data_IF_756340168456
#
_entry.id   IF_756340168456
#
_cell.length_a   1.000
_cell.length_b   1.000
_cell.length_c   1.000
_cell.angle_alpha   90.00
_cell.angle_beta   90.00
_cell.angle_gamma   90.00
#
_symmetry.space_group_name_H-M   'P 1'
#
loop_
_entity.id
_entity.type
_entity.pdbx_description
1 polymer ?
#
# COMPACT_ATOMS: atom_id res chain seq x y z
N UNK A 1 -11.18 5.64 25.65
CA UNK A 1 -9.77 5.47 25.12
C UNK A 1 -9.30 6.67 24.43
N UNK A 2 -8.35 7.63 24.38
CA UNK A 2 -8.47 8.92 23.52
C UNK A 2 -7.46 8.02 22.18
N UNK A 3 -8.06 8.08 21.31
CA UNK A 3 -7.87 8.07 19.50
C UNK A 3 -8.04 6.56 18.73
N UNK A 4 -8.79 5.65 19.77
CA UNK A 4 -9.64 4.91 19.07
C UNK A 4 -8.66 3.89 17.89
N UNK A 5 -9.13 3.48 16.43
CA UNK A 5 -8.71 3.31 15.43
C UNK A 5 -8.50 3.80 14.29
N UNK A 6 -8.56 5.27 14.53
CA UNK A 6 -7.92 6.51 13.16
C UNK A 6 -6.20 6.62 13.24
N UNK A 7 -5.71 6.50 14.02
CA UNK A 7 -4.00 6.21 14.01
C UNK A 7 -3.52 5.21 13.01
N UNK A 8 -4.43 3.98 13.09
CA UNK A 8 -4.21 2.79 12.17
C UNK A 8 -4.40 3.02 10.90
N UNK A 9 -6.04 3.87 10.54
CA UNK A 9 -6.03 4.03 9.41
C UNK A 9 -5.30 5.03 8.62
N UNK A 10 -4.65 6.27 9.34
CA UNK A 10 -3.68 7.14 9.06
C UNK A 10 -2.16 6.54 8.41
N UNK A 11 -2.07 5.61 9.26
CA UNK A 11 -0.62 4.37 8.93
C UNK A 11 -1.13 4.15 7.79
N UNK A 12 -2.20 3.67 7.49
CA UNK A 12 -2.22 2.37 6.58
C UNK A 12 -2.36 3.09 5.62
N UNK A 13 -3.44 4.30 5.05
CA UNK A 13 -2.96 5.48 4.37
C UNK A 13 -1.89 5.56 3.82
N UNK A 14 -0.82 6.37 4.60
CA UNK A 14 0.17 6.46 4.07
C UNK A 14 1.38 5.77 3.99
N UNK A 15 0.96 4.51 4.66
CA UNK A 15 2.27 3.83 4.13
C UNK A 15 1.96 3.01 2.97
N UNK A 16 0.36 2.35 2.84
CA UNK A 16 -0.06 1.48 1.85
C UNK A 16 -0.68 2.35 0.81
N UNK A 17 -1.49 3.03 1.06
CA UNK A 17 -2.53 3.66 -0.12
C UNK A 17 -1.94 4.48 -1.14
N UNK A 18 -0.98 5.60 -0.41
CA UNK A 18 -0.63 6.64 -1.17
C UNK A 18 0.70 6.24 -2.73
N UNK A 19 1.64 5.01 -1.92
CA UNK A 19 2.48 3.92 -2.60
C UNK A 19 1.51 3.53 -3.70
N UNK A 20 0.30 2.66 -3.57
CA UNK A 20 -0.63 2.42 -4.80
C UNK A 20 -0.82 3.01 -5.36
N UNK A 21 -1.35 4.20 -4.91
CA UNK A 21 -2.21 5.62 -5.38
C UNK A 21 -0.78 5.91 -7.18
N UNK A 22 0.49 6.02 -6.95
CA UNK A 22 1.58 6.21 -7.41
C UNK A 22 1.40 5.52 -8.64
N UNK A 23 1.19 3.62 -8.19
CA UNK A 23 2.10 2.58 -9.05
C UNK A 23 0.39 3.11 -9.98
N UNK A 24 -0.55 3.27 -9.68
CA UNK A 24 -1.67 3.30 -10.16
C UNK A 24 -1.88 4.11 -11.50
N UNK A 25 -1.07 5.52 -10.97
CA UNK A 25 -1.30 6.66 -11.63
C UNK A 25 -0.27 7.11 -12.75
N UNK A 26 0.98 6.36 -12.57
CA UNK A 26 2.67 6.72 -13.10
C UNK A 26 3.08 5.31 -13.06
N UNK A 27 2.75 4.05 -12.57
CA UNK A 27 3.70 3.13 -12.07
C UNK A 27 2.94 2.12 -13.22
N UNK A 28 3.42 0.37 -12.84
CA UNK A 28 3.19 -0.57 -12.94
C UNK A 28 1.78 -1.17 -12.79
N UNK A 29 0.44 -0.50 -12.48
CA UNK A 29 -0.53 -0.57 -11.90
C UNK A 29 -1.68 0.31 -13.10
N UNK A 30 -0.61 1.01 -13.59
CA UNK A 30 -1.67 2.28 -14.69
C UNK A 30 -2.80 1.82 -15.60
N UNK A 31 -2.13 0.30 -16.15
CA UNK A 31 -3.61 -0.68 -16.81
C UNK A 31 -4.64 -1.68 -16.19
N UNK A 32 -3.88 -1.30 -14.75
CA UNK A 32 -4.69 -2.46 -13.70
C UNK A 32 -3.64 -3.68 -13.46
N UNK A 33 -4.02 -4.26 -12.90
CA UNK A 33 -2.81 -5.50 -12.04
C UNK A 33 -3.30 -6.15 -10.64
N UNK A 34 -2.82 -6.86 -9.74
CA UNK A 34 -2.15 -7.14 -8.73
C UNK A 34 -1.18 -6.72 -8.04
N UNK A 35 -1.71 -6.16 -6.75
CA UNK A 35 -0.36 -5.48 -5.76
C UNK A 35 -0.73 -7.01 -4.65
N UNK A 36 0.35 -7.58 -4.51
CA UNK A 36 0.58 -8.32 -2.88
C UNK A 36 1.64 -7.58 -2.19
N UNK A 37 0.71 -7.12 -0.81
CA UNK A 37 1.69 -6.22 -0.09
C UNK A 37 2.37 -7.63 1.06
N UNK A 38 3.03 -7.78 1.69
CA UNK A 38 4.08 -8.21 2.40
C UNK A 38 4.84 -7.63 3.98
N UNK A 39 5.18 -8.57 4.68
CA UNK A 39 6.47 -7.66 5.69
C UNK A 39 7.24 -8.55 5.83
N UNK A 40 8.61 -7.89 5.25
CA UNK A 40 9.85 -8.58 5.53
C UNK A 40 10.42 -7.55 6.16
N UNK A 41 11.11 -8.54 7.19
CA UNK A 41 12.66 -7.67 8.18
C UNK A 41 11.58 -6.30 9.02
N UNK A 42 10.39 -6.48 9.60
CA UNK A 42 9.59 -5.11 9.87
C UNK A 42 9.13 -4.51 8.81
N UNK A 43 9.62 -4.35 7.29
CA UNK A 43 9.33 -3.28 6.78
C UNK A 43 8.20 -3.63 5.56
N UNK A 44 7.05 -3.06 5.00
CA UNK A 44 6.21 -3.87 3.93
C UNK A 44 7.39 -3.66 2.76
N UNK A 45 6.72 -4.82 2.30
CA UNK A 45 6.86 -5.13 0.92
C UNK A 45 5.72 -4.93 -0.26
N UNK A 46 6.13 -4.83 -1.55
CA UNK A 46 5.62 -4.95 -2.45
C UNK A 46 5.72 -5.54 -3.75
N UNK A 47 4.88 -6.27 -3.88
CA UNK A 47 5.35 -7.52 -5.14
C UNK A 47 4.22 -7.08 -6.81
N UNK A 48 4.64 -6.53 -7.34
CA UNK A 48 3.25 -6.45 -8.09
C UNK A 48 3.44 -7.11 -9.42
N UNK A 49 2.34 -7.97 -9.18
CA UNK A 49 1.88 -9.33 -10.70
C UNK A 49 1.11 -8.77 -11.21
N UNK A 50 2.06 -8.43 -12.40
CA UNK A 50 1.60 -8.17 -13.90
C UNK A 50 1.04 -9.46 -14.54
N UNK A 51 -0.09 -9.87 -14.73
CA UNK A 51 -0.45 -10.69 -16.45
C UNK A 51 0.14 -10.78 -17.14
#
# INVERSE_FOLDING_TARGET
>A
PAFGARPLGRLVQTEISDVIAGEVLFGRLRDGGKVKVGVTKKKLSFSFLDS
#
